data_IF_759853522032
#
_entry.id   IF_759853522032
#
_cell.length_a   1.000
_cell.length_b   1.000
_cell.length_c   1.000
_cell.angle_alpha   90.00
_cell.angle_beta   90.00
_cell.angle_gamma   90.00
#
_symmetry.space_group_name_H-M   'P 1'
#
loop_
_entity.id
_entity.type
_entity.pdbx_description
1 polymer ?
#
# COMPACT_ATOMS: atom_id res chain seq x y z
N UNK A 1 20.88 -2.70 11.06
CA UNK A 1 20.23 -1.23 11.52
C UNK A 1 18.80 -1.25 11.80
N UNK A 2 18.85 -0.48 12.81
CA UNK A 2 17.01 -1.13 13.50
C UNK A 2 16.22 -0.22 12.84
N UNK A 3 14.86 -0.29 12.07
CA UNK A 3 14.24 -0.01 11.73
C UNK A 3 12.66 0.11 12.47
N UNK A 4 12.47 1.29 12.80
CA UNK A 4 11.18 1.59 13.80
C UNK A 4 9.97 2.33 13.33
N UNK A 5 8.75 2.07 13.43
CA UNK A 5 7.31 2.99 13.04
C UNK A 5 8.09 4.22 13.91
N UNK A 6 7.59 5.46 13.34
CA UNK A 6 7.56 6.66 13.99
C UNK A 6 6.14 7.43 13.15
N UNK A 7 5.65 8.02 13.95
CA UNK A 7 4.65 9.33 14.02
C UNK A 7 5.09 10.25 12.99
N UNK A 8 4.33 10.50 11.90
CA UNK A 8 4.29 11.84 11.18
C UNK A 8 3.20 12.87 11.60
N UNK A 9 3.67 14.00 11.40
CA UNK A 9 2.99 15.29 11.50
C UNK A 9 1.67 15.42 10.30
N UNK A 10 1.12 16.48 10.32
CA UNK A 10 -0.35 16.45 8.98
C UNK A 10 0.43 16.63 8.05
N UNK A 11 1.71 17.03 7.75
CA UNK A 11 1.95 16.94 6.21
C UNK A 11 1.96 15.73 5.31
N UNK A 12 1.79 14.56 6.47
CA UNK A 12 1.66 12.96 5.67
C UNK A 12 0.22 13.22 5.36
N UNK A 13 -0.75 13.49 6.03
CA UNK A 13 -2.38 13.32 5.78
C UNK A 13 -2.09 14.19 4.73
N UNK A 14 -1.40 15.09 4.65
CA UNK A 14 -2.08 15.94 3.02
C UNK A 14 -1.10 15.30 1.68
N UNK A 15 0.10 14.67 2.13
CA UNK A 15 0.42 13.19 0.91
C UNK A 15 -0.30 12.69 1.21
N UNK A 16 -0.98 12.00 1.90
CA UNK A 16 -1.55 10.83 1.55
C UNK A 16 -2.99 11.45 0.63
N UNK A 17 -3.27 12.10 0.85
CA UNK A 17 -4.89 12.75 0.23
C UNK A 17 -4.63 13.24 -1.15
N UNK A 18 -2.95 13.59 -1.34
CA UNK A 18 -2.29 14.06 -2.65
C UNK A 18 -2.12 12.72 -3.55
N UNK A 19 -1.78 11.64 -3.19
CA UNK A 19 -1.64 10.17 -3.72
C UNK A 19 -2.54 9.57 -3.96
N UNK A 20 -3.88 9.55 -2.89
CA UNK A 20 -4.90 9.37 -3.42
C UNK A 20 -5.76 9.92 -4.29
N UNK A 21 -5.59 11.20 -4.29
CA UNK A 21 -6.15 11.95 -5.72
C UNK A 21 -5.51 11.87 -7.16
N UNK A 22 -4.32 11.05 -7.15
CA UNK A 22 -3.61 10.68 -7.84
C UNK A 22 -3.93 8.71 -8.67
N UNK A 23 -4.74 8.44 -7.28
CA UNK A 23 -4.79 7.02 -7.36
C UNK A 23 -6.08 6.76 -8.68
N UNK A 24 -6.70 5.41 -8.38
CA UNK A 24 -7.84 4.77 -8.80
C UNK A 24 -9.03 5.19 -8.53
N UNK A 25 -10.15 4.63 -9.30
CA UNK A 25 -11.61 4.56 -8.54
C UNK A 25 -11.69 4.08 -6.80
N UNK A 26 -11.33 3.04 -6.17
CA UNK A 26 -11.34 3.16 -5.19
C UNK A 26 -10.20 4.34 -3.90
N UNK A 27 -9.42 5.17 -4.83
CA UNK A 27 -8.66 6.01 -3.83
C UNK A 27 -9.65 7.40 -4.16
N UNK A 28 -10.14 7.17 -4.79
CA UNK A 28 -11.10 8.32 -4.90
C UNK A 28 -12.39 8.41 -4.28
N UNK A 29 -12.74 6.58 -4.20
CA UNK A 29 -14.31 6.73 -3.38
C UNK A 29 -13.52 6.92 -1.69
N UNK A 30 -12.69 6.65 -1.15
CA UNK A 30 -11.46 6.45 0.07
C UNK A 30 -11.56 7.66 0.38
N UNK A 31 -10.90 8.77 -0.05
CA UNK A 31 -11.09 10.15 0.00
C UNK A 31 -12.25 10.74 -0.06
N UNK A 32 -13.44 10.12 -0.65
CA UNK A 32 -15.39 11.09 -0.35
C UNK A 32 -15.65 10.35 1.23
N UNK A 33 -15.58 8.93 1.31
CA UNK A 33 -15.67 8.01 2.27
C UNK A 33 -15.26 8.08 3.56
N UNK A 34 -13.89 8.22 3.55
CA UNK A 34 -13.53 7.75 4.80
C UNK A 34 -12.59 9.23 5.50
N UNK A 35 -12.99 9.56 6.82
CA UNK A 35 -12.40 10.62 7.11
C UNK A 35 -10.82 10.40 7.81
N UNK A 36 -10.36 11.27 7.00
CA UNK A 36 -8.67 10.62 7.44
C UNK A 36 -8.07 11.83 8.15
N UNK A 37 -8.68 12.44 8.94
CA UNK A 37 -8.44 13.44 10.01
C UNK A 37 -8.58 12.64 11.50
N UNK A 38 -9.61 11.34 11.74
CA UNK A 38 -9.61 10.75 12.85
C UNK A 38 -8.84 9.55 12.66
N UNK A 39 -7.55 9.52 12.00
CA UNK A 39 -6.45 8.30 11.69
C UNK A 39 -5.40 9.36 12.36
N UNK A 40 -4.19 8.18 12.12
CA UNK A 40 -2.72 9.01 12.93
C UNK A 40 -2.45 8.06 11.38
N UNK A 41 -1.07 9.11 10.94
CA UNK A 41 -0.36 8.32 9.86
C UNK A 41 1.33 8.10 10.37
N UNK A 42 2.08 7.27 9.88
CA UNK A 42 3.20 6.85 10.71
C UNK A 42 3.96 6.23 9.41
N UNK A 43 5.31 5.90 9.53
CA UNK A 43 6.18 5.44 8.51
C UNK A 43 7.33 4.65 9.17
N UNK A 44 8.21 3.67 8.28
CA UNK A 44 9.00 3.08 8.75
C UNK A 44 10.41 3.52 8.46
N UNK A 45 10.93 4.00 9.15
CA UNK A 45 12.64 4.64 9.53
C UNK A 45 13.52 3.95 9.89
N UNK A 46 14.97 3.91 9.93
CA UNK A 46 15.92 3.30 10.96
C UNK A 46 15.98 4.63 11.97
N UNK A 47 16.21 3.62 12.69
CA UNK A 47 16.24 4.81 14.64
C UNK A 47 17.22 6.01 14.49
N UNK A 48 18.20 6.32 13.71
CA UNK A 48 19.29 6.98 13.40
C UNK A 48 18.68 8.19 12.62
N UNK A 49 17.42 8.46 12.21
CA UNK A 49 17.14 9.41 11.80
C UNK A 49 16.81 10.43 12.52
N UNK A 50 16.67 11.80 12.95
CA UNK A 50 16.54 12.59 13.58
C UNK A 50 15.52 12.93 13.49
N UNK A 51 14.62 13.24 14.69
CA UNK A 51 12.99 13.20 15.08
C UNK A 51 12.89 14.82 14.49
N UNK A 52 13.40 15.67 13.82
CA UNK A 52 13.03 16.71 13.17
C UNK A 52 12.61 16.53 12.02
N UNK A 53 13.45 15.77 11.60
CA UNK A 53 13.49 15.16 9.80
C UNK A 53 12.14 14.24 9.53
N UNK A 54 12.02 13.44 10.97
CA UNK A 54 10.76 13.09 10.71
C UNK A 54 9.52 13.63 10.62
N UNK A 55 9.32 14.18 11.47
CA UNK A 55 8.27 15.80 11.78
C UNK A 55 7.89 15.93 10.35
N UNK A 56 9.23 16.61 9.81
CA UNK A 56 9.13 17.52 8.42
C UNK A 56 8.89 16.71 7.38
N UNK A 57 8.46 15.40 7.74
CA UNK A 57 8.13 14.57 6.51
C UNK A 57 9.46 14.62 5.27
N UNK A 58 10.54 14.83 5.48
CA UNK A 58 11.95 15.18 4.75
C UNK A 58 12.93 14.42 4.89
N UNK A 59 12.88 13.63 5.08
CA UNK A 59 13.70 12.54 5.78
C UNK A 59 13.95 10.82 4.77
N UNK A 60 15.14 11.30 3.76
CA UNK A 60 15.51 9.93 2.95
C UNK A 60 16.78 9.24 3.11
N UNK A 61 16.80 8.20 3.67
CA UNK A 61 17.87 7.26 4.16
C UNK A 61 18.81 6.85 3.47
N UNK A 62 18.59 6.16 1.85
CA UNK A 62 19.73 6.96 0.88
C UNK A 62 20.20 8.07 0.85
N UNK A 63 21.12 8.82 1.43
CA UNK A 63 21.85 9.81 1.04
C UNK A 63 21.96 10.48 -0.38
N UNK A 64 21.97 11.90 -0.79
CA UNK A 64 21.59 12.42 -2.11
C UNK A 64 22.53 12.30 -2.79
N UNK A 65 22.57 11.20 -4.26
CA UNK A 65 23.33 10.90 -5.26
C UNK A 65 24.09 10.21 -5.32
N UNK A 66 23.90 8.82 -5.00
CA UNK A 66 23.88 7.83 -5.43
C UNK A 66 23.50 7.35 -6.51
N UNK A 67 23.73 7.61 -7.72
CA UNK A 67 23.77 6.96 -9.27
C UNK A 67 24.49 5.86 -10.07
N UNK A 68 24.01 4.74 -10.29
CA UNK A 68 24.71 4.12 -11.44
C UNK A 68 24.08 3.68 -12.58
N UNK A 69 25.51 4.02 -13.60
CA UNK A 69 24.98 3.74 -15.28
C UNK A 69 23.98 2.52 -15.68
N UNK A 70 23.16 2.32 -15.69
CA UNK A 70 22.50 1.25 -16.43
C UNK A 70 23.05 1.01 -17.77
N UNK A 71 24.33 0.06 -18.28
CA UNK A 71 24.35 -0.04 -20.15
C UNK A 71 22.94 -0.37 -20.64
N UNK A 72 22.56 -0.70 -20.00
CA UNK A 72 21.14 -1.71 -20.75
C UNK A 72 20.39 -1.21 -21.39
N UNK A 73 19.70 -0.15 -20.80
CA UNK A 73 18.61 1.29 -20.82
C UNK A 73 19.13 2.08 -21.22
N UNK A 74 20.62 2.66 -20.64
CA UNK A 74 21.40 3.63 -21.25
C UNK A 74 20.65 5.06 -20.26
N UNK A 75 20.25 4.63 -18.84
CA UNK A 75 19.78 5.63 -18.14
C UNK A 75 20.73 5.60 -16.18
N UNK A 76 21.12 6.38 -15.69
CA UNK A 76 20.88 6.81 -14.32
C UNK A 76 20.31 6.10 -13.71
N UNK A 77 20.96 5.45 -12.60
CA UNK A 77 19.62 4.48 -11.40
C UNK A 77 19.99 5.27 -10.34
N UNK A 78 19.47 5.53 -9.65
CA UNK A 78 19.27 5.32 -8.46
C UNK A 78 18.92 4.11 -7.29
N UNK A 79 20.02 3.32 -6.53
CA UNK A 79 19.71 2.55 -6.02
C UNK A 79 17.97 2.55 -4.53
N UNK A 80 16.78 2.41 -4.94
CA UNK A 80 16.10 2.43 -4.35
C UNK A 80 16.50 1.35 -2.69
N UNK A 81 16.53 1.46 -1.75
CA UNK A 81 16.52 0.99 -0.50
C UNK A 81 15.28 0.45 0.17
N UNK A 82 14.59 -0.32 -0.46
CA UNK A 82 13.49 -1.08 -0.31
C UNK A 82 13.20 -1.95 0.99
N UNK A 83 14.02 -1.98 1.58
CA UNK A 83 14.51 -2.50 3.05
C UNK A 83 13.34 -1.53 3.96
N UNK A 84 12.67 -0.56 3.23
CA UNK A 84 11.80 -0.13 4.53
C UNK A 84 10.54 -0.39 4.21
N UNK A 85 10.30 -1.08 2.73
CA UNK A 85 9.19 -1.90 2.62
C UNK A 85 8.83 -2.99 3.36
N UNK A 86 9.91 -3.93 4.11
CA UNK A 86 9.61 -5.21 4.35
C UNK A 86 8.70 -4.93 5.83
N UNK A 87 8.88 -4.27 6.41
CA UNK A 87 7.99 -3.59 8.25
C UNK A 87 6.52 -3.87 7.37
N UNK A 88 6.51 -3.12 6.26
CA UNK A 88 4.60 -3.14 5.47
C UNK A 88 4.07 -4.31 5.45
N UNK A 89 5.09 -5.47 4.75
CA UNK A 89 5.06 -6.23 4.46
C UNK A 89 4.43 -7.21 5.48
N UNK A 90 5.22 -7.26 6.87
CA UNK A 90 5.02 -7.66 8.03
C UNK A 90 3.54 -7.46 8.52
N UNK A 91 3.18 -6.14 8.43
CA UNK A 91 2.33 -5.00 9.07
C UNK A 91 1.23 -5.64 8.24
N UNK A 92 1.37 -6.16 7.00
CA UNK A 92 0.01 -6.66 6.05
C UNK A 92 -0.12 -8.25 6.41
N UNK A 93 0.76 -8.30 6.84
CA UNK A 93 0.80 -9.98 6.97
C UNK A 93 0.34 -10.19 8.17
N UNK A 94 0.64 -10.26 9.59
CA UNK A 94 0.07 -9.70 10.46
C UNK A 94 -1.46 -9.59 11.13
N UNK A 95 -2.13 -8.04 9.76
CA UNK A 95 -3.29 -8.08 9.26
C UNK A 95 -4.12 -9.00 8.58
N UNK A 96 -4.25 -9.48 7.82
CA UNK A 96 -4.43 -10.52 7.02
C UNK A 96 -4.74 -11.88 8.38
N UNK A 97 -3.99 -11.90 8.64
CA UNK A 97 -3.57 -13.39 9.46
C UNK A 97 -4.66 -13.22 11.04
N UNK A 98 -5.36 -12.25 11.28
CA UNK A 98 -6.58 -12.02 12.21
C UNK A 98 -8.07 -12.54 11.70
N UNK A 99 -8.27 -12.62 10.21
CA UNK A 99 -9.00 -13.76 10.10
C UNK A 99 -9.68 -13.78 8.55
N UNK A 100 -10.49 -14.86 8.24
CA UNK A 100 -10.95 -14.27 6.60
C UNK A 100 -11.82 -13.39 6.34
N UNK A 101 -12.05 -12.62 7.23
CA UNK A 101 -12.87 -11.20 7.04
C UNK A 101 -11.81 -10.05 6.55
N UNK A 102 -10.80 -9.86 6.86
CA UNK A 102 -9.66 -9.45 6.62
C UNK A 102 -9.16 -9.21 4.78
N UNK A 103 -8.89 -8.22 4.11
CA UNK A 103 -8.35 -8.25 2.95
C UNK A 103 -6.84 -6.92 2.48
N UNK A 104 -6.49 -7.57 2.06
CA UNK A 104 -5.33 -6.18 1.20
C UNK A 104 -5.79 -5.64 -0.12
N UNK A 105 -6.26 -4.75 -0.59
CA UNK A 105 -6.87 -4.46 -1.82
C UNK A 105 -5.35 -3.56 -2.24
N UNK A 106 -4.95 -3.52 -3.65
CA UNK A 106 -3.81 -2.81 -3.92
C UNK A 106 -4.58 -2.61 -4.94
N UNK A 107 -4.04 -1.23 -5.82
CA UNK A 107 -4.54 -0.52 -6.95
C UNK A 107 -3.78 -0.42 -8.02
N UNK A 108 -3.77 -1.43 -9.09
CA UNK A 108 -2.47 -1.20 -9.75
C UNK A 108 -2.40 -0.18 -10.81
N UNK A 109 -1.78 0.78 -10.89
CA UNK A 109 -1.70 1.94 -11.38
C UNK A 109 -1.46 2.57 -13.49
N UNK A 110 -1.07 0.94 -13.88
CA UNK A 110 -1.08 0.81 -15.15
C UNK A 110 -1.65 -0.22 -16.00
N UNK A 111 -2.42 -1.20 -15.25
CA UNK A 111 -2.45 -2.30 -15.87
C UNK A 111 -4.01 -2.20 -16.25
N UNK A 112 -4.03 -3.17 -17.58
CA UNK A 112 -5.44 -2.86 -17.92
C UNK A 112 -5.92 -4.37 -17.67
N UNK A 113 -7.24 -4.81 -17.59
CA UNK A 113 -7.94 -6.40 -17.92
C UNK A 113 -7.50 -7.29 -18.73
N UNK A 114 -6.46 -6.43 -20.01
CA UNK A 114 -6.49 -6.91 -20.95
C UNK A 114 -4.96 -7.19 -21.56
N UNK A 115 -4.09 -6.69 -20.38
CA UNK A 115 -2.62 -7.16 -20.12
C UNK A 115 -2.81 -8.54 -20.29
N UNK A 116 -1.47 -9.22 -20.92
CA UNK A 116 -1.01 -10.44 -21.15
C UNK A 116 -0.89 -11.07 -19.97
N UNK A 117 -0.14 -10.43 -18.96
CA UNK A 117 0.64 -10.98 -17.98
C UNK A 117 -0.32 -11.49 -16.51
N UNK A 118 -1.44 -10.61 -16.38
CA UNK A 118 -2.66 -10.85 -16.18
C UNK A 118 -3.16 -12.82 -16.05
N UNK A 119 -3.13 -13.54 -17.08
CA UNK A 119 -3.57 -14.81 -17.58
C UNK A 119 -2.40 -15.90 -16.46
N UNK A 120 -1.55 -15.20 -16.23
CA UNK A 120 -0.29 -16.37 -15.26
C UNK A 120 0.05 -15.82 -14.16
N UNK A 121 -1.13 -14.45 -13.48
CA UNK A 121 -0.36 -13.96 -12.51
C UNK A 121 -1.84 -14.71 -11.10
N UNK A 122 -0.86 -15.65 -10.36
CA UNK A 122 -1.25 -16.49 -9.01
C UNK A 122 -2.23 -15.25 -8.20
N UNK A 123 -1.82 -14.25 -7.56
CA UNK A 123 -2.13 -12.89 -7.03
C UNK A 123 -3.93 -12.76 -7.37
N UNK A 124 -4.76 -13.20 -6.48
CA UNK A 124 -6.30 -13.05 -6.64
C UNK A 124 -6.25 -11.23 -7.48
N UNK A 125 -6.77 -11.26 -8.08
CA UNK A 125 -7.51 -9.73 -8.67
C UNK A 125 -8.80 -9.85 -9.13
N UNK A 126 -9.15 -8.77 -9.45
CA UNK A 126 -10.57 -8.29 -10.01
C UNK A 126 -10.62 -6.69 -10.92
N UNK A 127 -11.63 -6.77 -11.48
CA UNK A 127 -11.39 -5.68 -12.22
C UNK A 127 -13.04 -4.57 -12.54
N UNK A 128 -12.70 -3.03 -12.06
CA UNK A 128 -13.93 -2.04 -12.61
C UNK A 128 -13.45 -1.44 -13.75
N UNK A 129 -14.19 -1.65 -14.74
CA UNK A 129 -14.11 -1.08 -15.76
C UNK A 129 -12.75 -1.51 -16.59
N UNK A 130 -11.70 -0.26 -16.80
CA UNK A 130 -10.54 -0.86 -17.05
C UNK A 130 -8.97 -0.46 -16.34
N UNK A 131 -9.97 -0.40 -14.32
CA UNK A 131 -8.89 -1.06 -13.71
C UNK A 131 -8.75 -2.11 -13.22
N UNK A 132 -7.25 -2.40 -12.63
CA UNK A 132 -7.02 -3.78 -12.01
C UNK A 132 -6.64 -3.63 -10.52
N UNK A 133 -7.21 -4.28 -10.03
CA UNK A 133 -7.71 -4.76 -8.47
C UNK A 133 -6.32 -5.65 -7.94
N UNK A 134 -5.52 -5.36 -6.77
CA UNK A 134 -5.08 -7.07 -6.69
C UNK A 134 -5.10 -7.41 -5.48
N UNK A 135 -5.86 -8.13 -4.68
CA UNK A 135 -6.44 -8.59 -4.20
C UNK A 135 -5.80 -10.06 -3.05
N UNK A 136 -5.46 -9.86 -1.82
CA UNK A 136 -5.23 -10.09 -0.82
C UNK A 136 -6.04 -10.78 -0.10
N UNK A 137 -6.66 -12.16 0.39
CA UNK A 137 -7.58 -12.37 1.16
C UNK A 137 -7.39 -12.69 2.54
N UNK A 138 -7.72 -12.57 3.78
CA UNK A 138 -7.54 -12.74 5.14
C UNK A 138 -7.30 -14.31 5.11
N UNK A 139 -6.67 -14.96 6.57
CA UNK A 139 -6.05 -16.12 6.26
C UNK A 139 -4.22 -16.00 6.93
N UNK A 140 -3.96 -17.04 6.34
CA UNK A 140 -2.36 -17.41 7.03
C UNK A 140 -1.89 -17.40 5.20
N UNK A 141 -1.73 -15.85 4.78
CA UNK A 141 -0.84 -15.71 3.06
C UNK A 141 0.82 -16.00 3.57
N UNK A 142 1.32 -16.50 2.74
CA UNK A 142 2.95 -16.74 2.51
C UNK A 142 3.61 -15.26 2.67
N UNK A 143 4.61 -14.96 3.04
CA UNK A 143 4.97 -13.60 2.77
C UNK A 143 5.77 -12.93 1.64
N UNK A 144 6.32 -14.16 0.82
CA UNK A 144 6.28 -14.01 -0.65
C UNK A 144 5.21 -13.91 -1.52
N UNK A 145 4.02 -14.14 -1.31
CA UNK A 145 2.80 -14.11 -2.16
C UNK A 145 2.29 -12.30 -1.91
N UNK A 146 2.44 -11.71 -0.34
CA UNK A 146 2.29 -10.38 0.08
C UNK A 146 3.34 -9.80 -0.72
N UNK A 147 4.57 -10.07 -0.61
CA UNK A 147 6.00 -9.28 -1.24
C UNK A 147 5.54 -9.15 -3.09
N UNK A 148 5.28 -10.01 -3.53
CA UNK A 148 4.95 -10.47 -4.72
C UNK A 148 3.99 -9.18 -4.73
N UNK A 149 3.10 -9.68 -4.52
CA UNK A 149 1.34 -8.34 -4.32
C UNK A 149 1.74 -7.43 -4.25
N UNK A 150 2.46 -6.79 -3.50
CA UNK A 150 3.44 -5.19 -3.34
C UNK A 150 3.99 -5.10 -4.57
N UNK A 151 5.32 -5.41 -4.89
CA UNK A 151 6.27 -5.37 -6.22
C UNK A 151 5.24 -5.13 -7.86
N UNK A 152 4.34 -6.37 -7.92
CA UNK A 152 3.93 -6.11 -9.10
C UNK A 152 2.58 -4.03 -9.15
N UNK A 153 1.93 -4.54 -8.18
CA UNK A 153 1.41 -3.32 -7.85
C UNK A 153 2.19 -1.96 -7.47
N UNK A 154 3.55 -2.23 -6.96
CA UNK A 154 4.44 -0.97 -7.13
C UNK A 154 4.90 -0.32 -8.31
N UNK A 155 4.73 -0.89 -9.57
CA UNK A 155 5.64 -0.62 -10.79
C UNK A 155 5.57 0.90 -11.55
N UNK A 156 4.61 1.78 -10.43
CA UNK A 156 4.72 3.33 -10.54
C UNK A 156 4.22 3.98 -9.10
N UNK A 157 3.42 3.82 -8.71
CA UNK A 157 3.20 4.36 -7.27
C UNK A 157 2.70 3.14 -6.16
N UNK A 158 2.74 2.51 -5.28
CA UNK A 158 2.23 1.53 -4.38
C UNK A 158 0.54 2.53 -3.68
N UNK A 159 -0.19 2.15 -3.64
CA UNK A 159 -1.21 2.08 -3.44
C UNK A 159 -2.50 1.12 -2.54
N UNK A 160 -2.29 0.75 -1.49
CA UNK A 160 -2.82 -0.56 -1.17
C UNK A 160 -3.71 -0.14 0.89
N UNK A 161 -4.87 -0.93 0.73
CA UNK A 161 -5.83 -0.34 1.33
C UNK A 161 -5.92 -1.52 1.94
N UNK A 162 -5.90 -2.04 3.44
CA UNK A 162 -6.12 -2.84 4.39
C UNK A 162 -8.24 -2.76 4.99
N UNK A 163 -8.79 -3.67 4.68
CA UNK A 163 -10.16 -3.59 4.69
C UNK A 163 -10.37 -4.70 5.43
N UNK A 164 -11.31 -4.29 6.44
CA UNK A 164 -12.23 -5.08 7.31
C UNK A 164 -13.78 -5.32 6.81
N UNK A 165 -14.04 -6.70 6.88
CA UNK A 165 -15.20 -7.12 5.28
C UNK A 165 -16.02 -8.16 6.21
N UNK A 166 -17.45 -8.19 6.03
CA UNK A 166 -18.44 -8.89 6.32
C UNK A 166 -18.07 -9.78 4.77
N UNK A 167 -18.50 -11.40 5.38
CA UNK A 167 -17.88 -12.82 4.32
C UNK A 167 -18.17 -12.55 3.18
N UNK A 168 -19.17 -11.29 2.31
CA UNK A 168 -20.06 -11.45 1.24
C UNK A 168 -19.25 -10.16 0.42
N UNK A 169 -18.46 -9.47 0.67
CA UNK A 169 -18.32 -8.18 0.01
C UNK A 169 -16.82 -8.06 -0.55
N UNK A 170 -16.10 -9.23 -0.83
CA UNK A 170 -14.76 -9.52 -1.81
C UNK A 170 -15.27 -9.96 -3.24
N UNK A 171 -15.14 -9.57 -4.03
CA UNK A 171 -15.14 -10.30 -5.48
C UNK A 171 -15.04 -12.25 -5.37
N UNK A 172 -15.62 -13.06 -5.43
CA UNK A 172 -15.39 -14.53 -5.33
C UNK A 172 -14.47 -15.36 -5.87
N UNK A 173 -14.32 -14.24 -6.96
CA UNK A 173 -12.97 -15.10 -7.74
C UNK A 173 -12.01 -14.20 -8.73
N UNK A 174 -10.57 -14.98 -8.65
CA UNK A 174 -9.99 -14.12 -9.47
C UNK A 174 -10.24 -13.59 -11.13
N UNK A 175 -10.08 -12.20 -11.22
CA UNK A 175 -10.67 -11.70 -12.75
C UNK A 175 -11.70 -11.92 -13.47
N UNK A 176 -12.26 -11.09 -12.09
CA UNK A 176 -13.67 -11.21 -12.19
C UNK A 176 -14.18 -9.62 -12.23
N UNK A 177 -15.07 -8.98 -13.20
CA UNK A 177 -15.25 -7.79 -13.26
C UNK A 177 -16.26 -7.21 -11.88
N UNK A 178 -16.69 -6.33 -11.43
CA UNK A 178 -16.99 -6.11 -10.04
C UNK A 178 -17.78 -4.61 -10.33
N UNK A 179 -19.41 -4.52 -9.87
CA UNK A 179 -19.96 -3.22 -9.78
C UNK A 179 -19.31 -2.16 -8.92
N UNK A 180 -20.33 -0.73 -9.06
CA UNK A 180 -19.25 0.24 -8.30
C UNK A 180 -19.67 -0.08 -7.18
N UNK A 181 -20.74 -0.60 -7.16
CA UNK A 181 -21.10 -0.68 -5.28
C UNK A 181 -20.32 -1.26 -4.62
N UNK A 182 -19.42 -2.36 -5.24
CA UNK A 182 -18.16 -3.16 -4.37
C UNK A 182 -17.16 -2.23 -4.20
N UNK A 183 -16.96 -1.44 -5.23
CA UNK A 183 -15.92 -0.59 -4.52
C UNK A 183 -16.29 0.52 -3.56
N UNK A 184 -17.44 0.73 -3.64
CA UNK A 184 -18.54 1.64 -2.19
C UNK A 184 -18.01 0.91 -0.74
N UNK A 185 -18.21 -0.51 -1.29
CA UNK A 185 -18.44 -1.17 0.28
C UNK A 185 -17.10 -1.65 0.46
N UNK A 186 -15.84 -1.52 -0.59
CA UNK A 186 -14.20 -1.19 0.26
C UNK A 186 -14.18 -0.39 0.56
N UNK A 187 -14.29 0.95 -0.03
CA UNK A 187 -13.86 2.02 0.47
C UNK A 187 -14.80 2.45 1.91
N UNK A 188 -15.61 1.52 2.43
CA UNK A 188 -16.31 2.05 3.68
C UNK A 188 -15.52 1.19 4.57
N UNK A 189 -15.19 -0.04 4.18
CA UNK A 189 -14.41 -0.69 4.81
C UNK A 189 -12.86 -1.12 5.24
N UNK A 190 -12.49 0.34 4.82
CA UNK A 190 -11.08 0.47 4.47
C UNK A 190 -10.67 1.00 6.50
N UNK A 191 -9.62 0.17 7.11
CA UNK A 191 -9.57 0.33 7.89
C UNK A 191 -7.97 1.00 8.46
N UNK A 192 -7.21 0.62 7.38
CA UNK A 192 -6.31 1.09 6.96
C UNK A 192 -5.40 1.46 5.79
N UNK A 193 -4.62 1.95 5.50
CA UNK A 193 -3.87 2.24 4.40
C UNK A 193 -2.83 2.96 4.23
N UNK A 194 -2.00 2.57 2.65
CA UNK A 194 -0.64 2.77 2.88
C UNK A 194 -0.19 2.99 1.68
N UNK A 195 0.51 4.36 1.16
CA UNK A 195 1.20 4.82 -0.07
C UNK A 195 2.77 4.81 0.03
N UNK A 196 3.22 4.87 -1.50
CA UNK A 196 4.44 4.72 -1.72
C UNK A 196 5.10 6.49 -1.07
N UNK A 197 6.07 6.29 -0.44
CA UNK A 197 6.83 7.42 0.00
C UNK A 197 7.35 7.76 -0.98
N UNK A 198 7.41 9.61 -1.03
CA UNK A 198 8.06 10.41 -1.95
C UNK A 198 9.56 9.80 -2.46
N UNK A 199 10.26 9.29 -1.60
CA UNK A 199 11.47 8.90 -1.79
C UNK A 199 11.88 7.42 -2.49
N UNK A 200 10.80 6.27 -2.65
CA UNK A 200 10.57 5.37 -3.01
C UNK A 200 10.50 4.40 -2.03
N UNK A 201 11.48 4.85 -1.16
CA UNK A 201 11.66 3.52 -0.52
C UNK A 201 11.18 2.86 0.63
N UNK A 202 10.06 3.15 0.98
CA UNK A 202 9.07 2.82 1.95
C UNK A 202 7.93 3.48 1.78
N UNK A 203 6.73 3.28 2.81
CA UNK A 203 5.44 3.74 2.80
C UNK A 203 5.26 4.71 4.02
N UNK A 204 4.00 5.76 3.56
CA UNK A 204 3.23 6.34 4.77
C UNK A 204 1.95 5.49 4.98
N UNK A 205 1.64 4.92 6.25
CA UNK A 205 0.70 4.17 6.25
C UNK A 205 -0.33 5.49 7.29
N UNK A 206 -1.74 5.30 6.57
CA UNK A 206 -3.06 5.70 7.57
C UNK A 206 -3.58 4.47 8.48
N UNK A 207 -3.88 4.83 9.17
CA UNK A 207 -4.65 3.61 10.12
C UNK A 207 -6.09 4.60 11.12
N UNK A 208 -7.65 4.49 11.19
CA UNK A 208 -8.29 4.83 11.69
C UNK A 208 -7.98 4.79 13.29
N UNK A 209 -7.16 3.61 13.51
CA UNK A 209 -6.92 3.38 15.03
C UNK A 209 -5.40 3.49 15.02
N UNK A 210 -5.14 4.89 16.43
CA UNK A 210 -3.84 4.78 17.00
C UNK A 210 -3.32 3.61 17.39
N UNK A 211 -3.52 2.34 17.19
CA UNK A 211 -2.89 1.42 18.29
C UNK A 211 -2.53 0.03 17.66
N UNK A 212 -3.13 -0.43 16.46
CA UNK A 212 -3.27 -1.67 16.09
C UNK A 212 -2.96 -2.33 14.59
N UNK A 213 -1.83 -2.08 14.12
CA UNK A 213 -1.29 -3.35 13.06
C UNK A 213 -0.85 -4.21 13.63
N UNK A 214 0.20 -3.80 14.96
CA UNK A 214 0.88 -4.96 15.62
C UNK A 214 -0.14 -5.85 16.70
N UNK A 215 -0.38 -6.90 16.33
CA UNK A 215 -0.52 -8.25 17.34
C UNK A 215 0.21 -8.00 18.10
N UNK A 216 -0.58 -7.59 19.52
CA UNK A 216 0.06 -7.36 20.98
C UNK A 216 0.70 -8.75 20.62
N UNK A 217 2.39 -8.77 21.60
CA UNK A 217 3.50 -9.28 21.39
C UNK A 217 3.12 -10.74 22.40
#
# INVERSE_FOLDING_TARGET
MMITRRLLGAAARDYIRERLDDGRTLSSLVLALVDLQRGACWTYLPTTVAEEAVTRFDASVTGPGLRFWDPANAVWVAPVDTRLQEPVIDDIQAYLAQGPERACVFEHQLAAPGDPWLQGLTIPHFFYNDEVYLCLHGGVQERSTIAKAFTEAGSFNTIGFLISHTETALPPASGTSVPRDALVCLARSVTALFVEAFDGEGCVLWSAQSESLTASK
#
